data_IF_227087248490
#
_entry.id   IF_227087248490
#
_cell.length_a   1.000
_cell.length_b   1.000
_cell.length_c   1.000
_cell.angle_alpha   90.00
_cell.angle_beta   90.00
_cell.angle_gamma   90.00
#
_symmetry.space_group_name_H-M   'P 1'
#
loop_
_entity.id
_entity.type
_entity.pdbx_description
1 polymer ?
#
# COMPACT_ATOMS: atom_id res chain seq x y z
N UNK A 1 33.33 0.21 0.16
CA UNK A 1 32.48 -0.17 -0.80
C UNK A 1 31.30 0.79 -0.54
N UNK A 2 31.20 2.05 -1.22
CA UNK A 2 30.39 3.31 -0.68
C UNK A 2 29.00 2.40 -1.88
N UNK A 3 28.08 2.67 -1.00
CA UNK A 3 26.60 2.19 -1.72
C UNK A 3 26.04 3.50 -1.63
N UNK A 4 26.15 3.89 -3.55
CA UNK A 4 26.11 4.57 -4.54
C UNK A 4 24.24 4.85 -4.75
N UNK A 5 23.33 5.55 -4.25
CA UNK A 5 22.09 5.72 -3.69
C UNK A 5 21.54 6.42 -4.99
N UNK A 6 22.30 7.03 -5.79
CA UNK A 6 21.67 7.56 -6.71
C UNK A 6 21.21 7.49 -8.36
N UNK A 7 20.76 6.13 -8.13
CA UNK A 7 19.69 5.34 -9.10
C UNK A 7 18.34 6.15 -8.83
N UNK A 8 18.03 6.32 -7.42
CA UNK A 8 16.56 6.80 -7.35
C UNK A 8 16.92 8.33 -7.03
N UNK A 9 15.85 8.93 -6.66
CA UNK A 9 15.35 10.49 -6.71
C UNK A 9 15.20 10.42 -4.80
N UNK A 10 16.25 10.37 -4.47
CA UNK A 10 15.94 9.88 -2.52
C UNK A 10 15.52 11.23 -1.70
N UNK A 11 14.21 11.11 -1.81
CA UNK A 11 14.03 12.58 -1.31
C UNK A 11 12.99 11.90 0.35
N UNK A 12 12.88 13.04 0.85
CA UNK A 12 12.33 12.68 2.48
C UNK A 12 10.81 12.02 2.29
N UNK A 13 10.12 12.73 1.56
CA UNK A 13 8.34 12.04 1.39
C UNK A 13 8.98 10.66 0.39
N UNK A 14 9.72 10.40 -0.61
CA UNK A 14 10.22 8.98 -0.99
C UNK A 14 10.72 7.71 0.15
N UNK A 15 11.57 8.47 1.13
CA UNK A 15 12.27 7.79 1.75
C UNK A 15 10.89 7.27 2.57
N UNK A 16 9.98 7.85 3.49
CA UNK A 16 9.18 7.58 3.87
C UNK A 16 7.75 6.66 3.06
N UNK A 17 7.47 6.82 2.20
CA UNK A 17 6.84 5.82 1.36
C UNK A 17 7.21 4.72 1.30
N UNK A 18 8.25 4.64 0.75
CA UNK A 18 9.16 3.15 0.78
C UNK A 18 8.99 2.48 2.10
N UNK A 19 9.35 3.29 2.85
CA UNK A 19 9.34 2.68 4.47
C UNK A 19 7.61 2.64 5.37
N UNK A 20 6.95 3.07 4.80
CA UNK A 20 5.59 2.80 4.80
C UNK A 20 5.50 1.21 4.13
N UNK A 21 5.56 1.18 2.99
CA UNK A 21 5.45 -0.11 2.28
C UNK A 21 6.35 -1.17 3.19
N UNK A 22 7.65 -1.05 3.17
CA UNK A 22 8.37 -2.50 3.76
C UNK A 22 7.56 -2.74 5.25
N UNK A 23 7.24 -1.43 5.98
CA UNK A 23 6.97 -1.67 7.41
C UNK A 23 5.47 -2.33 6.83
N UNK A 24 4.82 -2.12 5.87
CA UNK A 24 3.28 -2.63 5.86
C UNK A 24 3.60 -4.40 5.04
N UNK A 25 4.83 -4.75 4.52
CA UNK A 25 4.63 -5.97 4.45
C UNK A 25 5.09 -7.09 5.29
N UNK A 26 6.32 -6.06 6.04
CA UNK A 26 6.33 -7.06 7.39
C UNK A 26 4.97 -6.98 8.33
N UNK A 27 4.41 -6.10 8.73
CA UNK A 27 3.34 -6.44 9.30
C UNK A 27 2.39 -7.27 8.71
N UNK A 28 2.13 -7.58 7.54
CA UNK A 28 1.54 -8.93 6.99
C UNK A 28 2.30 -10.36 6.91
N UNK A 29 3.38 -10.24 7.28
CA UNK A 29 4.25 -11.69 7.38
C UNK A 29 3.96 -11.77 8.59
N UNK A 30 3.95 -10.95 9.53
CA UNK A 30 3.81 -11.45 11.15
C UNK A 30 1.96 -11.69 11.24
N UNK A 31 1.00 -11.27 10.24
CA UNK A 31 0.01 -11.21 10.67
C UNK A 31 -0.56 -12.99 10.44
N UNK A 32 0.23 -12.97 9.07
CA UNK A 32 0.38 -14.38 8.11
C UNK A 32 0.53 -15.75 9.52
N UNK A 33 1.70 -15.17 9.72
CA UNK A 33 2.65 -16.12 11.01
C UNK A 33 1.07 -16.08 12.36
N UNK A 34 0.81 -15.11 12.44
CA UNK A 34 0.00 -15.45 13.92
C UNK A 34 -1.73 -15.85 13.68
N UNK A 35 -2.22 -15.45 12.26
CA UNK A 35 -3.45 -16.18 11.76
C UNK A 35 -3.58 -16.81 10.80
N UNK A 36 -3.27 -18.00 10.46
CA UNK A 36 -3.28 -18.86 9.80
C UNK A 36 -4.86 -18.88 9.05
N UNK A 37 -4.82 -18.42 7.52
CA UNK A 37 -6.37 -17.79 6.72
C UNK A 37 -7.13 -18.95 6.40
N UNK A 38 -8.01 -18.70 6.94
CA UNK A 38 -9.41 -20.02 6.29
C UNK A 38 -9.77 -18.70 5.12
N UNK A 39 -9.81 -19.29 4.13
CA UNK A 39 -10.00 -19.16 2.64
C UNK A 39 -11.58 -18.97 2.66
N UNK A 40 -12.17 -17.67 2.37
CA UNK A 40 -13.08 -17.22 2.11
C UNK A 40 -13.38 -16.79 0.47
N UNK A 41 -14.28 -17.41 -0.27
CA UNK A 41 -14.94 -16.88 -1.56
C UNK A 41 -15.70 -15.57 -1.46
N UNK A 42 -15.12 -14.30 -1.37
CA UNK A 42 -15.97 -12.96 -1.38
C UNK A 42 -16.86 -13.13 -2.86
N UNK A 43 -16.90 -11.10 -3.70
CA UNK A 43 -17.42 -11.40 -4.73
C UNK A 43 -16.84 -11.36 -5.58
N UNK A 44 -15.35 -11.91 -5.64
CA UNK A 44 -14.72 -11.36 -6.79
C UNK A 44 -14.81 -13.41 -6.79
N UNK A 45 -14.63 -14.21 -7.93
CA UNK A 45 -14.85 -15.95 -8.11
C UNK A 45 -13.38 -16.24 -7.88
N UNK A 46 -12.61 -15.22 -7.34
CA UNK A 46 -10.97 -15.75 -6.51
C UNK A 46 -11.27 -16.10 -5.31
N UNK A 47 -10.10 -17.25 -4.73
CA UNK A 47 -10.61 -17.25 -3.65
C UNK A 47 -8.89 -16.03 -3.12
N UNK A 48 -9.83 -14.98 -2.44
CA UNK A 48 -8.60 -14.38 -1.75
C UNK A 48 -8.30 -14.59 0.15
N UNK A 49 -6.99 -14.76 -0.06
CA UNK A 49 -6.77 -14.69 1.42
C UNK A 49 -6.72 -13.36 2.34
N UNK A 50 -6.64 -13.42 3.64
CA UNK A 50 -7.22 -11.83 3.92
C UNK A 50 -5.97 -11.33 3.53
N UNK A 51 -4.79 -11.97 3.62
CA UNK A 51 -3.44 -10.94 3.09
C UNK A 51 -3.67 -10.60 1.57
N UNK A 52 -4.14 -11.38 1.22
CA UNK A 52 -4.24 -10.44 -0.61
C UNK A 52 -4.75 -9.22 -0.58
N UNK A 53 -6.33 -9.32 0.58
CA UNK A 53 -6.87 -7.89 0.53
C UNK A 53 -6.09 -7.21 0.91
N UNK A 54 -5.42 -7.20 2.10
CA UNK A 54 -4.35 -6.49 2.28
C UNK A 54 -3.41 -5.62 1.07
N UNK A 55 -2.72 -6.53 0.72
CA UNK A 55 -2.44 -6.22 -0.32
C UNK A 55 -2.55 -5.52 -1.87
N UNK A 56 -3.96 -5.71 -1.95
CA UNK A 56 -4.94 -5.01 -2.94
C UNK A 56 -5.15 -3.64 -2.35
N UNK A 57 -5.42 -3.44 -1.25
CA UNK A 57 -5.47 -2.12 -0.48
C UNK A 57 -3.95 -1.41 -1.03
N UNK A 58 -2.83 -1.69 -0.42
CA UNK A 58 -1.82 -0.98 -0.61
C UNK A 58 -1.28 -1.08 -2.46
N UNK A 59 -2.05 -1.97 -3.09
CA UNK A 59 -1.37 -1.35 -4.56
C UNK A 59 -2.79 -0.22 -5.04
N UNK A 60 -3.84 0.02 -4.73
CA UNK A 60 -4.70 0.91 -4.79
C UNK A 60 -4.10 2.03 -4.09
N UNK A 61 -3.64 2.58 -2.89
CA UNK A 61 -3.02 3.31 -2.54
C UNK A 61 -2.10 3.94 -3.01
N UNK A 62 -0.72 2.99 -3.40
CA UNK A 62 0.44 3.25 -4.51
C UNK A 62 -0.07 4.39 -6.05
N UNK A 63 -1.08 3.51 -6.06
CA UNK A 63 -1.50 3.87 -7.56
C UNK A 63 -2.07 4.98 -7.47
N UNK A 64 -2.94 5.30 -6.59
CA UNK A 64 -3.75 6.39 -5.92
C UNK A 64 -2.78 7.83 -5.32
N UNK A 65 -1.74 7.09 -5.07
CA UNK A 65 -0.14 8.59 -4.40
C UNK A 65 0.50 8.46 -5.39
N UNK A 66 0.69 8.29 -7.19
CA UNK A 66 1.38 8.11 -8.14
C UNK A 66 0.15 8.87 -8.91
N UNK A 67 -0.90 8.74 -9.03
CA UNK A 67 -1.82 9.31 -10.03
C UNK A 67 -2.52 10.86 -9.21
N UNK A 68 -2.22 10.83 -8.09
CA UNK A 68 -2.32 11.80 -7.45
C UNK A 68 -0.86 13.30 -8.07
N UNK A 69 0.56 12.42 -8.13
CA UNK A 69 1.60 12.99 -8.59
C UNK A 69 1.71 13.50 -9.84
N UNK A 70 1.13 12.83 -10.96
CA UNK A 70 1.18 13.27 -12.39
C UNK A 70 0.08 13.80 -12.62
N UNK A 71 -0.73 14.26 -11.59
CA UNK A 71 -2.00 15.61 -11.67
C UNK A 71 -1.79 16.75 -10.99
N UNK A 72 -0.63 16.94 -9.92
CA UNK A 72 -0.41 17.62 -9.05
C UNK A 72 0.61 18.45 -9.03
N UNK A 73 1.11 19.53 -8.70
CA UNK A 73 2.21 20.52 -8.30
C UNK A 73 3.16 19.15 -7.43
N UNK A 74 4.26 19.27 -7.22
CA UNK A 74 5.50 19.00 -6.12
C UNK A 74 5.40 19.26 -4.85
N UNK A 75 5.16 20.56 -4.64
CA UNK A 75 4.39 21.06 -3.35
C UNK A 75 2.81 20.79 -2.84
N UNK A 76 1.98 20.13 -3.77
CA UNK A 76 0.95 19.67 -3.09
C UNK A 76 0.69 18.58 -2.21
N UNK A 77 0.05 18.93 -1.23
CA UNK A 77 0.21 18.03 0.12
C UNK A 77 -0.84 16.96 0.23
N UNK A 78 0.15 16.00 0.21
CA UNK A 78 -0.15 14.71 0.17
C UNK A 78 -1.25 13.94 0.77
N UNK A 79 -2.18 14.47 1.45
CA UNK A 79 -3.06 14.13 3.03
C UNK A 79 -4.41 13.54 1.37
N UNK A 80 -4.33 14.20 0.51
CA UNK A 80 -5.76 14.26 0.18
C UNK A 80 -5.62 12.45 -0.90
N UNK A 81 -4.56 12.36 -1.08
CA UNK A 81 -4.52 10.79 -1.76
C UNK A 81 -3.77 9.89 -0.94
N UNK A 82 -3.24 10.42 0.52
CA UNK A 82 -3.38 9.22 1.73
C UNK A 82 -4.84 8.89 2.10
N UNK A 83 -5.71 9.73 2.54
CA UNK A 83 -7.32 9.88 2.66
C UNK A 83 -8.05 9.45 1.74
N UNK A 84 -7.58 9.39 0.48
CA UNK A 84 -8.38 8.45 -1.00
C UNK A 84 -8.42 7.15 -0.05
N UNK A 85 -6.69 6.66 -0.33
CA UNK A 85 -6.28 5.59 0.05
C UNK A 85 -6.63 4.55 1.11
N UNK A 86 -7.08 5.58 2.21
CA UNK A 86 -7.52 4.80 3.77
C UNK A 86 -8.83 4.54 3.36
N UNK A 87 -9.96 5.27 2.58
CA UNK A 87 -11.40 5.53 2.24
C UNK A 87 -10.97 3.76 1.24
N UNK A 88 -10.46 3.71 0.69
CA UNK A 88 -10.74 2.50 -0.79
C UNK A 88 -10.15 1.23 0.20
N UNK A 89 -8.77 1.58 0.90
CA UNK A 89 -8.42 0.68 1.50
C UNK A 89 -9.02 0.06 2.73
N UNK A 90 -10.42 0.49 3.45
CA UNK A 90 -11.38 0.50 3.84
C UNK A 90 -12.27 -0.54 3.73
N UNK A 91 -13.00 -0.29 2.10
CA UNK A 91 -13.73 -0.96 1.30
C UNK A 91 -13.37 -2.09 0.93
N UNK A 92 -12.05 -1.92 0.52
CA UNK A 92 -11.70 -3.41 0.11
C UNK A 92 -11.41 -4.46 1.21
N UNK A 93 -11.21 -3.63 2.23
CA UNK A 93 -11.10 -4.43 3.67
C UNK A 93 -12.80 -5.07 4.21
N UNK A 94 -13.46 -4.19 3.80
CA UNK A 94 -14.81 -4.53 4.41
C UNK A 94 -15.60 -5.35 3.14
N UNK A 95 -15.38 -5.31 1.75
CA UNK A 95 -16.29 -6.39 0.89
C UNK A 95 -15.44 -7.35 0.31
N UNK A 96 -14.21 -7.39 0.25
CA UNK A 96 -13.33 -8.72 -0.32
C UNK A 96 -13.82 -9.99 0.39
#
# INVERSE_FOLDING_TARGET
>A
MTIDLEWMAWTVPTAIFFGTIAACLVGLTIWQIVSPSIPRRGFLPMTTTRGDRFFMALMVAAFLQIGWLMVSDPESALWIPLGAAVVAGAGILRWA
#
